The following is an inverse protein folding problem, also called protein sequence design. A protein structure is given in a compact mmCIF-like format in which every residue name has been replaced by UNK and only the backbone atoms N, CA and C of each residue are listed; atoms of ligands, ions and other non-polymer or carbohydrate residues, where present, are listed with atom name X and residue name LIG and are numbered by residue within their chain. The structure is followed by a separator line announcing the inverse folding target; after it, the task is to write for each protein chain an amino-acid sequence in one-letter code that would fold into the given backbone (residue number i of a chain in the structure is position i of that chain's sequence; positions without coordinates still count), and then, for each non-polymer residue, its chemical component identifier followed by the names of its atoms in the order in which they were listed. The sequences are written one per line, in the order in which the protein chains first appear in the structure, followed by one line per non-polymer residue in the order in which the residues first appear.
data_IF_859835155511
#
_entry.id   IF_859835155511
#
_cell.length_a   1.000
_cell.length_b   1.000
_cell.length_c   1.000
_cell.angle_alpha   90.00
_cell.angle_beta   90.00
_cell.angle_gamma   90.00
#
_symmetry.space_group_name_H-M   'P 1'
#
loop_
_entity.id
_entity.type
_entity.pdbx_description
1 polymer ?
#
# COMPACT_ATOMS: atom_id res chain seq x y z
N UNK A 1 -12.83 28.49 14.84
CA UNK A 1 -11.26 28.25 13.89
C UNK A 1 -11.86 28.11 12.44
N UNK A 2 -11.95 29.09 11.69
CA UNK A 2 -12.19 29.35 10.35
C UNK A 2 -10.49 29.54 9.76
N UNK A 3 -9.91 28.65 9.59
CA UNK A 3 -8.99 28.91 8.35
C UNK A 3 -9.41 28.01 7.55
N UNK A 4 -10.18 28.66 6.55
CA UNK A 4 -10.76 28.37 4.73
C UNK A 4 -9.51 28.48 4.74
N UNK A 5 -8.68 27.08 4.04
CA UNK A 5 -7.66 27.53 3.67
C UNK A 5 -8.33 27.18 2.25
N UNK A 6 -7.22 28.28 1.20
CA UNK A 6 -7.70 28.48 0.03
C UNK A 6 -7.84 27.50 -0.99
N UNK A 7 -8.07 26.19 -0.81
CA UNK A 7 -8.18 25.01 -1.30
C UNK A 7 -6.72 24.22 -1.09
N UNK A 8 -5.78 24.62 -0.50
CA UNK A 8 -4.55 24.00 -0.42
C UNK A 8 -4.72 22.89 1.07
N UNK A 9 -4.22 21.88 0.70
CA UNK A 9 -4.02 21.09 1.76
C UNK A 9 -3.09 21.66 2.79
N UNK A 10 -3.14 21.64 4.22
CA UNK A 10 -2.20 21.97 5.51
C UNK A 10 -1.51 20.88 6.11
N UNK A 11 -0.17 20.73 4.97
CA UNK A 11 0.80 19.42 5.13
C UNK A 11 1.23 19.11 6.48
N UNK A 12 1.42 20.34 7.66
CA UNK A 12 2.16 20.03 8.92
C UNK A 12 1.07 19.89 9.81
N UNK A 13 -0.21 20.50 9.63
CA UNK A 13 -1.40 20.37 10.51
C UNK A 13 -1.88 18.30 10.17
N UNK A 14 -1.89 18.32 8.86
CA UNK A 14 -2.06 16.49 8.78
C UNK A 14 -1.34 15.94 9.02
N UNK A 15 -0.19 15.95 8.75
CA UNK A 15 0.71 15.22 9.66
C UNK A 15 0.84 15.12 10.80
N UNK A 16 0.98 15.72 11.89
CA UNK A 16 0.03 15.93 13.11
C UNK A 16 -1.00 15.91 13.58
N UNK A 17 -1.99 15.67 12.82
CA UNK A 17 -3.33 14.68 13.15
C UNK A 17 -3.40 13.20 12.54
N UNK A 18 -2.89 12.81 11.69
CA UNK A 18 -2.02 11.23 11.45
C UNK A 18 -1.53 11.08 12.85
N UNK A 19 -0.70 11.43 12.69
CA UNK A 19 0.47 11.35 14.41
C UNK A 19 -0.57 10.97 15.32
N UNK A 20 -1.05 11.97 15.96
CA UNK A 20 -2.38 12.54 17.08
C UNK A 20 -3.50 11.30 17.15
N UNK A 21 -3.78 10.99 15.88
CA UNK A 21 -4.44 9.73 15.96
C UNK A 21 -4.18 8.75 16.17
N UNK A 22 -3.17 7.93 15.68
CA UNK A 22 -2.53 7.17 15.85
C UNK A 22 -2.22 7.02 17.41
N UNK A 23 -1.60 8.03 17.75
CA UNK A 23 -1.19 7.58 19.54
C UNK A 23 -2.53 7.54 20.43
N UNK A 24 -3.59 8.27 19.96
CA UNK A 24 -4.97 8.17 20.86
C UNK A 24 -5.61 6.62 20.48
N UNK A 25 -5.67 6.36 19.42
CA UNK A 25 -6.15 4.89 18.73
C UNK A 25 -5.68 3.65 18.72
N UNK A 26 -4.59 3.48 18.79
CA UNK A 26 -3.61 2.61 18.45
C UNK A 26 -3.85 0.94 19.17
N UNK A 27 -4.73 1.03 19.93
CA UNK A 27 -4.89 -0.12 20.81
C UNK A 27 -6.24 -0.54 20.19
N UNK A 28 -6.91 0.16 19.96
CA UNK A 28 -8.44 -0.24 19.47
C UNK A 28 -8.29 -0.61 18.22
N UNK A 29 -7.17 -0.67 17.69
CA UNK A 29 -7.30 -1.81 16.15
C UNK A 29 -5.76 -2.78 16.23
N UNK A 30 -5.88 -2.70 17.21
CA UNK A 30 -4.55 -4.42 17.45
C UNK A 30 -5.65 -5.30 17.10
N UNK A 31 -6.83 -5.56 17.26
CA UNK A 31 -7.51 -6.76 17.22
C UNK A 31 -8.10 -6.84 15.67
N UNK A 32 -8.29 -5.86 15.03
CA UNK A 32 -8.20 -5.95 13.65
C UNK A 32 -6.79 -6.01 12.61
N UNK A 33 -5.88 -5.30 13.48
CA UNK A 33 -4.22 -5.50 13.04
C UNK A 33 -4.16 -7.07 12.95
N UNK A 34 -4.85 -8.18 14.47
CA UNK A 34 -4.36 -9.26 14.48
C UNK A 34 -5.42 -10.01 13.20
N UNK A 35 -6.24 -9.84 12.80
CA UNK A 35 -6.72 -10.44 11.70
C UNK A 35 -6.07 -10.15 10.76
N UNK A 36 -4.85 -9.19 10.28
CA UNK A 36 -4.50 -9.11 9.15
C UNK A 36 -2.89 -10.24 9.47
N UNK A 37 -2.27 -9.93 11.02
CA UNK A 37 -1.48 -10.73 10.95
C UNK A 37 -1.55 -12.67 10.68
N UNK A 38 -2.89 -12.46 10.97
CA UNK A 38 -3.53 -14.01 11.06
C UNK A 38 -3.34 -14.04 9.46
N UNK A 39 -4.37 -13.57 8.71
CA UNK A 39 -4.14 -13.45 7.32
C UNK A 39 -2.90 -13.80 6.28
N UNK A 40 -1.80 -12.59 6.96
CA UNK A 40 -0.56 -12.95 6.36
C UNK A 40 -0.19 -14.09 6.79
N UNK A 41 0.09 -14.43 8.11
CA UNK A 41 0.78 -15.75 8.66
C UNK A 41 0.21 -17.12 7.76
N UNK A 42 -1.31 -17.15 7.48
CA UNK A 42 -1.63 -18.43 6.84
C UNK A 42 -1.54 -18.43 5.35
N UNK A 43 -1.58 -16.76 4.35
CA UNK A 43 -1.12 -16.74 3.27
C UNK A 43 0.45 -17.22 2.89
N UNK A 44 1.50 -16.35 4.11
CA UNK A 44 2.99 -17.20 3.44
C UNK A 44 3.22 -19.15 3.81
N UNK A 45 2.40 -19.39 4.99
CA UNK A 45 2.39 -21.08 5.14
C UNK A 45 1.77 -21.33 3.92
N UNK A 46 0.38 -20.97 2.95
CA UNK A 46 -0.14 -21.58 1.80
C UNK A 46 0.59 -21.63 0.49
N UNK A 47 1.40 -20.19 0.90
CA UNK A 47 2.44 -19.93 -0.41
C UNK A 47 3.65 -21.15 -0.17
N UNK A 48 4.27 -21.10 0.55
CA UNK A 48 5.65 -22.38 0.67
C UNK A 48 4.69 -23.76 0.56
N UNK A 49 3.37 -24.33 0.90
CA UNK A 49 2.85 -25.64 0.76
C UNK A 49 2.61 -25.83 -0.89
N UNK A 50 1.81 -24.53 -1.41
CA UNK A 50 1.58 -24.43 -2.48
C UNK A 50 1.47 -23.41 -3.40
N UNK A 51 2.87 -23.31 -3.95
CA UNK A 51 3.26 -22.34 -4.63
C UNK A 51 1.55 -21.48 -5.87
N UNK A 52 2.07 -22.33 -6.29
CA UNK A 52 0.88 -21.88 -7.10
C UNK A 52 -0.87 -21.69 -7.18
N UNK A 53 -1.24 -22.20 -6.07
CA UNK A 53 -2.38 -21.99 -5.58
C UNK A 53 -2.62 -21.07 -4.07
N UNK A 54 -1.30 -20.85 -3.50
CA UNK A 54 -1.12 -20.53 -2.15
C UNK A 54 -1.23 -19.23 -2.57
N UNK A 55 -0.69 -18.62 -3.62
CA UNK A 55 -0.65 -16.83 -3.74
C UNK A 55 -1.90 -16.67 -4.04
N UNK A 56 -2.66 -16.91 -4.74
CA UNK A 56 -4.46 -16.76 -4.59
C UNK A 56 -4.89 -16.69 -3.45
N UNK A 57 -4.85 -18.00 -2.42
CA UNK A 57 -5.45 -17.95 -1.61
C UNK A 57 -5.16 -17.10 -0.54
N UNK A 58 -3.24 -16.68 -0.39
CA UNK A 58 -3.26 -15.12 0.17
C UNK A 58 -3.51 -13.93 0.13
N UNK A 59 -3.77 -13.62 -1.69
CA UNK A 59 -4.48 -12.24 -2.08
C UNK A 59 -5.72 -12.38 -1.53
N UNK A 60 -6.32 -13.41 -1.48
CA UNK A 60 -8.13 -13.61 -0.96
C UNK A 60 -7.80 -12.81 0.59
N UNK A 61 -6.97 -13.99 1.67
CA UNK A 61 -7.07 -13.56 2.48
C UNK A 61 -7.03 -12.26 3.18
N UNK A 62 -5.77 -11.67 2.83
CA UNK A 62 -5.03 -9.84 2.71
C UNK A 62 -6.15 -9.20 2.07
N UNK A 63 -6.59 -9.44 1.24
CA UNK A 63 -7.61 -8.37 0.95
C UNK A 63 -8.83 -8.21 1.83
N UNK A 64 -9.51 -9.59 1.89
CA UNK A 64 -10.41 -9.09 3.14
C UNK A 64 -10.05 -8.74 4.18
N UNK A 65 -8.68 -9.25 4.98
CA UNK A 65 -8.26 -8.59 6.20
C UNK A 65 -7.54 -7.39 5.87
N UNK A 66 -7.40 -6.71 5.12
CA UNK A 66 -6.50 -5.59 4.97
C UNK A 66 -8.69 -4.88 4.77
N UNK A 67 -9.50 -5.67 4.37
CA UNK A 67 -10.77 -4.48 3.87
C UNK A 67 -11.15 -4.14 5.62
N UNK A 68 -11.66 -5.37 6.28
CA UNK A 68 -11.57 -5.02 7.58
C UNK A 68 -11.13 -3.91 8.57
N UNK A 69 -9.46 -4.33 8.26
CA UNK A 69 -8.87 -3.49 9.29
C UNK A 69 -9.34 -1.78 8.86
N UNK A 70 -9.18 -1.20 7.02
CA UNK A 70 -9.11 -0.20 6.57
C UNK A 70 -10.26 0.69 6.74
N UNK A 71 -11.50 -0.55 7.17
CA UNK A 71 -12.94 -0.20 7.34
C UNK A 71 -12.67 0.42 9.02
N UNK A 72 -12.28 -0.15 9.77
CA UNK A 72 -12.49 -0.08 11.30
C UNK A 72 -11.54 1.27 11.87
N UNK A 73 -10.27 1.27 10.68
CA UNK A 73 -9.39 2.81 10.88
C UNK A 73 -10.03 3.55 10.67
N UNK A 74 -10.74 3.88 9.48
CA UNK A 74 -11.30 4.84 8.12
C UNK A 74 -12.49 5.37 8.88
N UNK A 75 -13.33 4.06 9.88
CA UNK A 75 -15.00 4.42 10.14
C UNK A 75 -14.99 5.75 11.45
N UNK A 76 -13.62 4.69 12.35
CA UNK A 76 -13.19 5.48 13.32
C UNK A 76 -12.83 7.25 12.92
N UNK A 77 -11.53 7.31 12.20
CA UNK A 77 -10.88 8.67 11.29
C UNK A 77 -12.00 9.25 10.46
N UNK A 78 -13.22 9.01 10.20
CA UNK A 78 -14.07 9.78 9.17
C UNK A 78 -15.18 10.42 9.76
N UNK A 79 -15.85 9.29 10.56
CA UNK A 79 -17.18 9.23 10.77
C UNK A 79 -17.46 9.41 12.89
N UNK A 80 -16.05 8.82 13.45
CA UNK A 80 -16.30 8.68 14.81
C UNK A 80 -16.88 7.63 15.62
N UNK A 81 -17.12 6.41 14.35
CA UNK A 81 -17.78 5.34 14.90
C UNK A 81 -17.14 4.35 15.26
N UNK A 82 -16.98 4.00 16.51
CA UNK A 82 -16.67 2.78 16.76
C UNK A 82 -17.80 1.45 16.33
N UNK A 83 -17.20 0.92 15.68
CA UNK A 83 -18.29 -1.08 15.11
C UNK A 83 -17.65 -2.12 15.99
N UNK A 84 -18.63 -2.35 16.48
CA UNK A 84 -18.83 -4.03 17.08
C UNK A 84 -17.65 -4.10 17.77
N UNK A 85 -17.87 -5.40 18.65
CA UNK A 85 -17.07 -5.98 19.42
C UNK A 85 -15.41 -5.75 19.10
N UNK A 86 -14.23 -5.50 19.77
CA UNK A 86 -13.16 -4.69 19.66
C UNK A 86 -13.02 -4.49 17.96
N UNK A 87 -13.84 -3.68 17.33
CA UNK A 87 -13.72 -2.61 16.26
C UNK A 87 -13.62 -4.03 15.10
N UNK A 88 -14.28 -4.79 15.16
CA UNK A 88 -14.72 -6.07 14.08
C UNK A 88 -16.08 -6.13 13.32
N UNK A 89 -15.98 -5.92 12.46
CA UNK A 89 -17.24 -5.65 11.74
C UNK A 89 -16.81 -6.09 10.38
N UNK A 90 -17.89 -6.72 9.60
CA UNK A 90 -18.05 -7.24 8.38
C UNK A 90 -19.23 -6.74 7.93
N UNK A 91 -19.55 -5.28 7.14
CA UNK A 91 -20.37 -5.03 6.60
C UNK A 91 -20.82 -4.35 4.99
N UNK A 92 -21.16 -3.73 5.06
CA UNK A 92 -21.39 -2.83 3.42
C UNK A 92 -20.15 -1.98 3.39
N UNK A 93 -19.22 -1.59 4.17
CA UNK A 93 -18.11 -1.35 4.63
C UNK A 93 -17.13 -1.06 3.76
N UNK A 94 -16.68 -2.76 4.83
CA UNK A 94 -15.75 -3.83 3.93
C UNK A 94 -15.72 -4.25 2.77
N UNK A 95 -17.19 -4.07 1.76
CA UNK A 95 -17.58 -4.68 0.58
C UNK A 95 -17.11 -3.26 -0.10
N UNK A 96 -17.55 -2.15 -0.04
CA UNK A 96 -17.31 -1.58 -0.59
C UNK A 96 -15.73 -1.22 -0.95
N UNK A 97 -15.05 -1.31 0.34
CA UNK A 97 -13.22 -1.22 0.16
C UNK A 97 -13.13 -2.58 -1.06
N UNK A 98 -13.67 -3.83 -0.46
CA UNK A 98 -12.87 -4.32 -1.63
C UNK A 98 -13.50 -4.35 -2.98
N UNK A 99 -14.50 -3.59 -3.45
CA UNK A 99 -15.01 -3.16 -4.64
C UNK A 99 -13.87 -1.97 -5.33
N UNK A 100 -13.67 -1.12 -4.16
CA UNK A 100 -12.68 -0.45 -4.63
C UNK A 100 -11.37 -0.64 -5.33
N UNK A 101 -10.81 -1.60 -4.22
CA UNK A 101 -9.49 -2.54 -4.59
C UNK A 101 -9.90 -3.55 -5.84
N UNK A 102 -10.64 -3.90 -6.25
CA UNK A 102 -10.93 -4.63 -7.38
C UNK A 102 -11.03 -3.42 -8.34
N UNK A 103 -11.90 -2.45 -8.70
CA UNK A 103 -11.83 -1.37 -9.40
C UNK A 103 -10.46 -0.80 -9.72
N UNK A 104 -9.71 -0.14 -8.69
CA UNK A 104 -7.79 -0.16 -9.01
C UNK A 104 -7.39 -0.99 -9.47
N UNK A 105 -7.37 -2.39 -9.24
CA UNK A 105 -6.68 -3.55 -9.31
C UNK A 105 -7.26 -3.32 -11.47
N UNK A 106 -8.56 -3.61 -11.91
CA UNK A 106 -8.71 -3.78 -13.17
C UNK A 106 -8.02 -2.62 -13.68
N UNK A 107 -7.93 -1.21 -13.54
CA UNK A 107 -7.80 0.14 -13.49
C UNK A 107 -6.18 -0.11 -13.81
N UNK A 108 -5.65 -0.35 -12.65
CA UNK A 108 -4.14 -0.50 -12.87
C UNK A 108 -3.39 -1.65 -13.64
N UNK A 109 -3.81 -2.99 -13.33
CA UNK A 109 -3.19 -3.82 -14.25
C UNK A 109 -2.82 -4.11 -15.63
N UNK A 110 -3.46 -3.25 -16.20
CA UNK A 110 -3.42 -2.96 -17.95
C UNK A 110 -2.53 -2.42 -18.45
N UNK A 111 -1.97 -1.62 -17.18
CA UNK A 111 -0.80 -0.10 -17.38
C UNK A 111 0.55 -1.11 -16.77
N UNK A 112 0.43 -1.78 -15.45
CA UNK A 112 1.42 -2.81 -14.84
C UNK A 112 1.76 -3.34 -15.89
N UNK A 113 0.79 -4.71 -16.69
CA UNK A 113 0.90 -5.40 -17.81
C UNK A 113 1.81 -4.79 -19.19
N UNK A 114 1.19 -3.25 -19.14
CA UNK A 114 2.11 -3.08 -20.36
C UNK A 114 3.45 -2.51 -20.68
N UNK A 115 3.66 -1.94 -18.96
CA UNK A 115 4.85 -1.38 -18.59
C UNK A 115 5.65 -3.15 -18.30
N UNK A 116 5.30 -4.52 -17.74
CA UNK A 116 5.85 -5.30 -17.44
C UNK A 116 6.37 -6.18 -19.34
N UNK A 117 5.32 -5.49 -19.99
CA UNK A 117 5.70 -6.50 -20.96
C UNK A 117 6.90 -5.76 -22.12
N UNK A 118 6.47 -4.01 -21.79
CA UNK A 118 7.52 -3.91 -22.33
C UNK A 118 9.20 -3.90 -22.13
N UNK A 119 9.61 -4.11 -20.38
CA UNK A 119 10.43 -4.21 -20.04
C UNK A 119 11.19 -5.81 -20.47
N UNK A 120 10.33 -6.42 -20.80
CA UNK A 120 10.33 -8.25 -20.68
C UNK A 120 11.15 -8.33 -21.96
N UNK A 121 10.16 -7.45 -22.86
CA UNK A 121 10.63 -7.77 -24.06
C UNK A 121 11.94 -6.78 -24.67
N UNK A 122 12.21 -5.46 -23.98
CA UNK A 122 13.38 -5.28 -23.97
C UNK A 122 14.66 -5.70 -23.07
N UNK A 123 14.16 -6.18 -22.04
CA UNK A 123 15.64 -7.11 -21.34
C UNK A 123 15.45 -8.32 -22.01
N UNK A 124 15.02 -9.38 -22.29
CA UNK A 124 14.55 -10.35 -22.99
C UNK A 124 15.79 -10.19 -24.17
N UNK A 125 15.29 -9.20 -24.88
CA UNK A 125 15.36 -9.01 -26.67
C UNK A 125 17.15 -8.36 -26.63
N UNK A 126 17.54 -7.77 -25.61
CA UNK A 126 19.13 -7.07 -25.51
C UNK A 126 19.73 -7.73 -24.80
N UNK A 127 19.10 -7.74 -22.88
CA UNK A 127 19.63 -8.01 -21.95
C UNK A 127 20.16 -10.02 -21.82
N UNK A 128 19.25 -10.69 -21.71
CA UNK A 128 19.01 -11.94 -21.91
C UNK A 128 18.66 -12.62 -22.91
N UNK A 129 19.54 -13.59 -23.50
CA UNK A 129 19.60 -14.43 -24.89
C UNK A 129 18.63 -14.98 -24.41
N UNK A 130 17.74 -15.65 -23.34
CA UNK A 130 17.18 -16.99 -23.25
C UNK A 130 16.12 -16.38 -21.62
N UNK A 131 15.05 -17.11 -21.88
CA UNK A 131 14.14 -17.00 -20.68
C UNK A 131 15.06 -17.65 -19.24
N UNK A 132 15.70 -18.71 -19.39
CA UNK A 132 16.76 -18.91 -17.95
C UNK A 132 17.66 -18.32 -17.73
N UNK A 133 18.57 -17.68 -18.56
CA UNK A 133 19.62 -16.63 -18.12
C UNK A 133 18.98 -14.97 -17.46
N UNK A 134 17.08 -15.25 -17.91
CA UNK A 134 16.57 -13.65 -17.49
C UNK A 134 16.34 -14.22 -15.74
N UNK A 135 15.83 -15.58 -15.56
CA UNK A 135 15.81 -15.77 -14.38
C UNK A 135 17.38 -15.75 -13.53
N UNK A 136 18.47 -16.17 -13.84
CA UNK A 136 19.65 -16.02 -13.25
C UNK A 136 20.17 -14.84 -12.93
N UNK A 137 19.80 -14.22 -14.24
CA UNK A 137 19.78 -12.84 -13.71
C UNK A 137 19.21 -11.45 -12.76
N UNK A 138 17.53 -12.46 -12.47
CA UNK A 138 17.06 -11.59 -11.71
C UNK A 138 17.08 -11.95 -10.56
N UNK A 139 17.96 -13.22 -10.06
CA UNK A 139 18.43 -13.74 -8.75
C UNK A 139 19.47 -13.27 -8.12
N UNK A 140 20.10 -12.38 -8.68
CA UNK A 140 22.12 -11.69 -8.54
C UNK A 140 21.16 -9.96 -9.05
N UNK A 141 21.15 -9.64 -8.28
CA UNK A 141 20.72 -7.86 -8.69
C UNK A 141 21.82 -7.10 -9.19
N UNK A 142 23.08 -7.56 -8.23
CA UNK A 142 24.43 -7.03 -8.83
C UNK A 142 25.04 -7.26 -10.74
N UNK A 143 24.57 -8.94 -10.58
CA UNK A 143 25.32 -9.09 -11.68
C UNK A 143 24.04 -8.64 -13.28
N UNK A 144 22.84 -8.59 -12.13
CA UNK A 144 21.82 -8.04 -13.42
C UNK A 144 22.00 -6.58 -13.89
N UNK A 145 22.78 -5.76 -13.23
CA UNK A 145 23.04 -4.56 -13.05
C UNK A 145 24.39 -4.51 -14.59
N UNK A 146 25.12 -5.48 -13.77
CA UNK A 146 26.35 -5.30 -14.85
C UNK A 146 26.55 -5.73 -16.11
N UNK A 147 25.74 -6.49 -16.99
CA UNK A 147 25.03 -7.24 -17.46
C UNK A 147 23.88 -6.32 -18.52
N UNK A 148 23.16 -5.43 -17.65
CA UNK A 148 22.53 -4.09 -18.51
C UNK A 148 23.59 -3.23 -19.28
N UNK A 149 24.66 -3.18 -18.07
CA UNK A 149 25.20 -1.34 -18.28
C UNK A 149 26.12 -2.58 -19.56
N UNK A 150 26.42 -3.82 -19.38
CA UNK A 150 27.58 -4.11 -20.47
C UNK A 150 26.92 -4.37 -21.69
N UNK A 151 25.61 -4.87 -22.04
CA UNK A 151 24.72 -4.87 -23.27
C UNK A 151 24.12 -4.13 -23.79
N UNK A 152 23.64 -2.91 -22.89
CA UNK A 152 22.96 -1.63 -23.66
C UNK A 152 23.72 -0.67 -23.65
N UNK A 153 24.78 -0.67 -23.59
CA UNK A 153 26.12 0.25 -23.66
C UNK A 153 25.03 1.38 -22.94
N UNK A 154 26.23 2.76 -23.14
CA UNK A 154 25.67 4.08 -22.39
C UNK A 154 24.28 4.61 -22.23
N UNK A 155 24.09 4.66 -23.98
CA UNK A 155 23.29 5.23 -24.37
C UNK A 155 21.61 4.47 -24.18
N UNK A 156 21.63 3.26 -23.82
CA UNK A 156 20.52 2.39 -23.64
C UNK A 156 20.66 2.44 -22.45
N UNK A 157 21.48 1.82 -21.24
CA UNK A 157 21.20 2.49 -19.74
C UNK A 157 20.34 3.72 -19.66
N UNK A 158 21.04 4.74 -20.27
CA UNK A 158 20.16 5.92 -19.95
C UNK A 158 18.84 5.77 -20.55
N UNK A 159 18.75 5.41 -21.46
CA UNK A 159 17.17 4.96 -21.81
C UNK A 159 16.12 4.05 -21.00
N UNK A 160 16.90 3.16 -20.51
CA UNK A 160 16.26 2.16 -19.24
C UNK A 160 16.32 2.67 -17.79
N UNK A 161 17.01 3.78 -17.77
CA UNK A 161 16.75 4.49 -16.25
C UNK A 161 15.78 4.99 -16.30
N UNK A 162 16.14 6.35 -17.62
CA UNK A 162 14.49 7.20 -18.01
C UNK A 162 13.46 6.76 -17.85
N UNK A 163 13.43 5.42 -18.32
CA UNK A 163 11.98 4.37 -18.49
C UNK A 163 11.38 4.18 -17.25
N UNK A 164 12.68 3.44 -16.45
CA UNK A 164 12.06 3.49 -14.62
C UNK A 164 11.86 4.18 -14.06
N UNK A 165 12.61 5.48 -14.19
CA UNK A 165 12.03 7.00 -13.44
C UNK A 165 10.75 7.61 -14.18
N UNK A 166 10.52 7.36 -14.89
CA UNK A 166 9.11 7.50 -15.78
C UNK A 166 7.51 7.04 -15.05
N UNK A 167 8.32 5.19 -15.26
CA UNK A 167 7.14 4.86 -14.76
C UNK A 167 7.42 4.88 -12.89
N UNK A 168 7.81 4.93 -12.64
CA UNK A 168 7.98 5.21 -10.81
C UNK A 168 7.29 6.64 -11.19
N UNK A 169 7.39 7.97 -11.61
CA UNK A 169 6.89 8.63 -11.52
C UNK A 169 5.44 8.72 -11.53
N UNK A 170 5.20 8.02 -12.88
CA UNK A 170 3.63 8.02 -13.04
C UNK A 170 3.09 6.87 -11.74
N UNK A 171 3.61 6.35 -11.36
CA UNK A 171 3.25 5.28 -10.18
C UNK A 171 2.53 6.27 -8.83
N UNK A 172 4.01 7.21 -8.49
CA UNK A 172 3.87 8.11 -7.12
C UNK A 172 2.89 8.93 -7.27
N UNK A 173 2.78 9.55 -8.91
CA UNK A 173 1.55 10.47 -9.29
C UNK A 173 0.26 9.74 -9.16
N UNK A 174 0.02 9.01 -9.70
CA UNK A 174 -1.40 7.97 -9.37
C UNK A 174 -1.61 7.81 -7.81
N UNK A 175 -0.45 7.40 -6.92
CA UNK A 175 -0.81 6.92 -5.52
C UNK A 175 -1.06 8.25 -4.85
N UNK A 176 -0.62 9.25 -5.26
CA UNK A 176 -0.85 10.29 -4.85
C UNK A 176 -2.28 10.96 -4.98
N UNK A 177 -2.94 10.91 -6.29
CA UNK A 177 -4.11 11.09 -6.52
C UNK A 177 -5.38 10.21 -6.02
N UNK A 178 -4.97 8.72 -5.81
CA UNK A 178 -5.70 8.19 -5.28
C UNK A 178 -5.63 8.08 -3.56
N UNK A 179 -5.25 8.45 -2.81
CA UNK A 179 -4.71 8.58 -1.37
C UNK A 179 -6.03 8.78 -0.54
N UNK A 180 -7.17 9.57 -0.84
CA UNK A 180 -8.30 9.66 -0.32
C UNK A 180 -9.38 8.86 -0.83
N UNK A 181 -9.04 7.94 -1.77
CA UNK A 181 -10.47 7.05 -2.49
C UNK A 181 -11.03 6.06 -1.07
N UNK A 182 -10.46 5.62 -0.55
CA UNK A 182 -10.36 4.58 0.58
C UNK A 182 -11.54 5.28 1.94
N UNK A 183 -11.08 6.90 2.29
CA UNK A 183 -11.59 7.40 3.00
C UNK A 183 -12.59 8.30 2.71
N UNK A 184 -13.19 8.44 1.29
CA UNK A 184 -14.03 9.36 1.01
C UNK A 184 -15.23 8.27 0.56
N UNK A 185 -14.99 7.07 0.04
CA UNK A 185 -16.09 5.74 0.07
C UNK A 185 -15.97 4.98 1.42
N UNK A 186 -15.75 5.45 2.26
CA UNK A 186 -16.00 5.26 3.66
C UNK A 186 -17.31 7.01 4.13
N UNK A 187 -16.75 7.64 3.97
CA UNK A 187 -17.65 8.82 4.04
C UNK A 187 -18.70 8.66 3.74
N UNK A 188 -18.37 9.08 2.34
CA UNK A 188 -19.65 8.86 1.29
C UNK A 188 -20.80 7.35 1.55
N UNK A 189 -20.29 6.60 1.90
CA UNK A 189 -21.14 5.53 2.07
C UNK A 189 -21.41 4.87 0.69
N UNK A 190 -20.57 5.01 -0.49
CA UNK A 190 -20.80 4.83 -1.70
C UNK A 190 -19.32 4.78 -2.07
N UNK A 191 -18.74 4.08 -3.35
CA UNK A 191 -17.57 3.53 -4.71
C UNK A 191 -17.50 5.66 -4.94
N UNK A 192 -16.67 5.90 -4.34
CA UNK A 192 -15.93 7.22 -4.67
C UNK A 192 -14.60 6.93 -5.85
N UNK A 193 -14.24 6.55 -6.92
CA UNK A 193 -12.69 6.74 -7.56
C UNK A 193 -12.74 8.28 -7.95
N UNK A 194 -13.45 8.61 -9.64
CA UNK A 194 -13.00 9.83 -9.55
C UNK A 194 -13.37 10.89 -9.46
N UNK A 195 -14.40 10.97 -8.67
CA UNK A 195 -14.51 12.54 -7.62
C UNK A 195 -13.14 12.69 -6.86
N UNK A 196 -12.86 11.28 -6.53
CA UNK A 196 -11.84 11.72 -5.17
C UNK A 196 -10.30 11.86 -5.76
N UNK A 197 -10.48 11.69 -7.49
CA UNK A 197 -9.27 12.31 -8.16
C UNK A 197 -9.41 13.58 -8.24
N UNK A 198 -10.09 14.47 -8.54
CA UNK A 198 -10.36 15.47 -8.75
C UNK A 198 -10.21 16.35 -7.67
N UNK A 199 -10.34 15.73 -6.11
CA UNK A 199 -10.12 16.52 -5.14
C UNK A 199 -9.19 16.96 -4.85
N UNK A 200 -7.73 16.08 -5.27
CA UNK A 200 -6.37 16.52 -4.92
C UNK A 200 -5.97 17.16 -5.99
N UNK A 201 -6.16 18.03 -7.21
CA UNK A 201 -5.93 18.63 -7.98
C UNK A 201 -5.68 19.88 -7.77
N UNK A 202 -4.50 20.19 -7.96
CA UNK A 202 -3.27 21.60 -7.66
C UNK A 202 -2.61 21.05 -6.34
N UNK A 203 -3.18 19.93 -5.43
CA UNK A 203 -2.04 20.09 -4.30
C UNK A 203 -0.98 18.89 -4.64
N UNK A 204 -0.70 18.09 -5.75
CA UNK A 204 0.10 17.10 -5.59
C UNK A 204 1.36 16.97 -4.95
N UNK A 205 2.06 18.30 -4.81
CA UNK A 205 3.36 18.29 -3.91
C UNK A 205 2.96 18.60 -2.52
N UNK A 206 1.54 19.29 -2.05
CA UNK A 206 1.68 18.69 -0.44
C UNK A 206 0.65 17.57 -0.31
N UNK A 207 0.51 17.09 -0.83
CA UNK A 207 -0.38 15.95 -0.71
C UNK A 207 1.07 14.46 -0.11
N UNK A 208 1.86 14.77 -1.74
CA UNK A 208 2.67 14.05 -1.17
C UNK A 208 3.98 13.92 -0.17
N UNK A 209 4.10 15.06 0.20
CA UNK A 209 4.86 15.91 1.49
C UNK A 209 4.42 15.10 2.59
N UNK A 210 2.77 15.37 2.53
CA UNK A 210 2.34 14.75 4.18
C UNK A 210 2.19 13.66 3.91
N UNK A 211 2.58 12.41 2.49
CA UNK A 211 2.40 11.10 2.56
C UNK A 211 4.02 10.81 3.16
N UNK A 212 4.87 11.29 2.56
CA UNK A 212 5.76 10.92 2.92
C UNK A 212 6.38 11.25 4.66
N UNK A 213 5.91 12.39 4.82
CA UNK A 213 6.37 13.04 6.23
C UNK A 213 5.63 11.91 7.43
N UNK A 214 4.46 11.31 6.82
CA UNK A 214 3.58 10.43 7.78
C UNK A 214 3.99 8.93 7.57
N UNK A 215 4.44 8.57 6.50
CA UNK A 215 4.42 7.20 6.15
C UNK A 215 6.09 6.89 6.46
N UNK A 216 6.85 7.54 6.31
CA UNK A 216 8.34 6.97 6.38
C UNK A 216 8.79 6.93 7.27
N UNK A 217 8.34 7.47 9.19
CA UNK A 217 8.71 7.06 10.01
C UNK A 217 8.49 5.80 10.22
N UNK A 218 6.77 5.74 10.28
CA UNK A 218 6.34 4.32 10.33
C UNK A 218 6.85 3.21 9.25
N UNK A 219 7.29 3.42 7.87
CA UNK A 219 8.09 2.43 7.01
C UNK A 219 9.44 2.23 7.79
N UNK A 220 9.83 3.31 8.42
CA UNK A 220 11.19 3.10 8.96
C UNK A 220 11.48 1.71 9.95
N UNK A 221 10.54 2.10 11.08
CA UNK A 221 10.27 1.60 12.17
C UNK A 221 9.37 0.20 11.89
N UNK A 222 8.57 0.21 10.82
CA UNK A 222 8.35 -1.49 10.60
C UNK A 222 9.45 -2.36 10.01
N UNK A 223 10.07 -1.64 8.91
CA UNK A 223 11.65 -2.20 8.70
C UNK A 223 12.82 -2.65 9.97
N UNK A 224 12.54 -1.69 11.12
CA UNK A 224 13.39 -2.10 11.97
C UNK A 224 12.51 -3.09 13.05
N UNK A 225 11.76 -3.04 12.83
CA UNK A 225 11.25 -4.45 13.93
C UNK A 225 11.32 -5.30 13.50
N UNK A 226 11.10 -5.50 12.05
CA UNK A 226 10.80 -6.91 11.14
C UNK A 226 12.36 -7.47 11.19
N UNK A 227 13.40 -6.41 10.83
CA UNK A 227 15.07 -7.18 10.29
C UNK A 227 15.41 -7.46 12.16
N UNK A 228 14.64 -6.89 13.14
CA UNK A 228 15.11 -7.37 14.89
C UNK A 228 14.50 -8.64 14.96
N UNK A 229 12.84 -8.63 14.76
CA UNK A 229 12.74 -10.09 14.44
C UNK A 229 13.65 -11.54 13.22
N UNK A 230 13.56 -11.48 12.44
CA UNK A 230 15.07 -11.65 11.77
C UNK A 230 16.12 -12.15 12.37
N UNK A 231 16.69 -11.24 13.14
CA UNK A 231 18.28 -10.97 13.82
C UNK A 231 17.75 -12.19 14.89
N UNK A 232 16.63 -11.90 16.07
CA UNK A 232 16.21 -12.95 16.77
C UNK A 232 16.06 -14.07 16.80
N UNK A 233 15.57 -14.65 15.34
CA UNK A 233 15.33 -15.76 15.18
C UNK A 233 16.35 -16.17 14.41
N UNK A 234 17.47 -16.02 14.44
CA UNK A 234 18.73 -16.77 14.40
C UNK A 234 19.37 -16.39 12.63
N UNK A 235 18.99 -15.13 12.16
CA UNK A 235 19.01 -14.56 10.40
C UNK A 235 18.70 -15.51 9.53
N UNK A 236 18.40 -16.70 10.27
CA UNK A 236 17.78 -17.56 8.72
C UNK A 236 16.27 -17.60 8.33
N UNK A 237 15.94 -17.44 6.90
CA UNK A 237 14.49 -17.92 6.95
C UNK A 237 14.05 -18.98 7.30
N UNK A 238 12.68 -19.06 8.13
CA UNK A 238 11.78 -19.66 8.32
C UNK A 238 11.70 -21.20 7.52
N UNK A 239 11.96 -22.66 8.04
CA UNK A 239 12.65 -23.80 7.45
C UNK A 239 10.89 -24.13 8.13
N UNK A 240 10.58 -24.20 9.18
CA UNK A 240 9.33 -24.67 9.58
C UNK A 240 8.18 -23.94 9.64
N UNK A 241 7.07 -24.87 9.19
CA UNK A 241 5.62 -24.16 8.47
C UNK A 241 5.34 -23.17 9.71
N UNK A 242 5.25 -23.55 11.52
CA UNK A 242 5.15 -22.72 12.55
C UNK A 242 6.20 -21.29 12.56
N UNK A 243 7.11 -21.64 12.21
CA UNK A 243 7.90 -20.52 12.14
C UNK A 243 7.86 -19.48 11.08
N UNK A 244 7.36 -20.32 9.44
CA UNK A 244 6.96 -19.55 8.47
C UNK A 244 5.72 -18.46 8.94
N UNK A 245 4.51 -18.67 9.20
CA UNK A 245 3.54 -18.33 9.70
C UNK A 245 3.34 -17.33 10.89
N UNK A 246 4.45 -17.38 11.90
CA UNK A 246 4.53 -16.74 13.15
C UNK A 246 5.19 -15.23 12.23
N UNK A 247 6.52 -15.82 11.40
CA UNK A 247 7.32 -14.14 10.83
C UNK A 247 6.44 -13.45 9.48
N UNK A 248 5.43 -14.26 9.56
CA UNK A 248 4.51 -13.53 8.08
C UNK A 248 3.45 -12.74 8.92
N UNK A 249 2.65 -13.72 10.42
CA UNK A 249 1.75 -12.84 11.25
C UNK A 249 2.39 -11.73 11.86
N UNK A 250 4.00 -11.91 12.41
CA UNK A 250 3.97 -10.56 12.64
C UNK A 250 4.60 -9.38 12.32
N UNK A 251 5.02 -9.61 10.83
CA UNK A 251 5.39 -8.93 9.77
C UNK A 251 3.95 -8.00 9.34
N UNK A 252 2.95 -8.86 9.22
CA UNK A 252 1.44 -8.43 8.67
C UNK A 252 0.82 -7.95 9.98
N UNK A 253 1.08 -8.17 11.25
CA UNK A 253 0.75 -7.29 12.54
C UNK A 253 1.08 -5.70 12.08
N UNK A 254 3.34 -6.00 12.22
CA UNK A 254 3.34 -4.81 11.90
C UNK A 254 3.40 -4.18 11.22
N UNK A 255 3.10 -4.25 9.90
CA UNK A 255 2.71 -3.50 8.62
C UNK A 255 1.48 -2.97 8.77
N UNK A 256 0.07 -4.19 9.28
CA UNK A 256 -0.97 -3.18 9.71
C UNK A 256 -1.14 -1.61 10.69
N UNK A 257 -0.56 -2.50 11.68
CA UNK A 257 0.08 -1.07 12.51
C UNK A 257 0.45 0.20 12.13
N UNK A 258 1.55 0.12 10.87
CA UNK A 258 2.61 1.35 10.59
C UNK A 258 1.40 1.81 9.34
N UNK A 259 0.09 1.56 8.85
CA UNK A 259 -1.01 1.80 8.35
C UNK A 259 -1.53 3.07 8.59
N UNK A 260 -1.64 2.69 9.70
CA UNK A 260 -3.04 3.69 10.73
C UNK A 260 -2.29 5.28 10.56
N UNK A 261 -1.54 5.57 10.55
CA UNK A 261 -1.34 7.04 10.31
C UNK A 261 -1.65 7.74 9.08
N UNK A 262 -1.29 6.72 7.67
CA UNK A 262 -1.46 7.10 6.53
C UNK A 262 -2.88 7.26 6.20
N UNK A 263 -3.71 6.10 6.69
CA UNK A 263 -5.54 5.95 6.86
C UNK A 263 -5.86 7.34 7.37
N UNK A 264 -5.36 7.54 8.56
CA UNK A 264 -5.52 8.35 9.52
C UNK A 264 -4.99 10.01 8.50
N UNK A 265 -3.97 10.11 8.08
CA UNK A 265 -3.83 11.22 7.14
C UNK A 265 -4.44 11.48 6.01
N UNK A 266 -5.09 9.83 5.16
CA UNK A 266 -5.69 10.54 4.37
C UNK A 266 -7.61 10.74 4.43
N UNK A 267 -7.96 10.40 5.64
CA UNK A 267 -9.05 10.60 6.20
C UNK A 267 -9.12 12.55 6.30
N UNK A 268 -8.40 13.08 7.42
CA UNK A 268 -8.10 14.27 7.22
C UNK A 268 -7.77 15.14 5.98
N UNK A 269 -6.91 14.11 4.89
CA UNK A 269 -6.90 15.15 3.86
C UNK A 269 -8.42 15.00 3.09
N UNK A 270 -9.00 13.68 3.16
CA UNK A 270 -10.27 13.68 2.59
C UNK A 270 -11.44 15.31 3.23
N UNK A 271 -11.62 15.04 3.82
CA UNK A 271 -12.26 16.42 5.15
C UNK A 271 -12.22 17.22 4.51
N UNK A 272 -10.48 17.60 4.26
CA UNK A 272 -9.64 19.31 4.23
C UNK A 272 -10.01 19.59 2.43
N UNK A 273 -10.27 18.58 1.74
CA UNK A 273 -10.20 18.57 0.18
C UNK A 273 -11.65 18.50 -0.07
N UNK A 274 -12.63 18.01 0.32
CA UNK A 274 -13.88 17.41 -0.09
C UNK A 274 -14.54 18.91 -0.71
N UNK A 275 -14.88 19.12 -1.94
CA UNK A 275 -15.81 20.78 -1.63
C UNK A 275 -16.95 20.61 -1.36
N UNK A 276 -16.92 21.55 -0.17
CA UNK A 276 -18.36 21.93 1.01
C UNK A 276 -19.67 22.41 0.08
N UNK A 277 -20.46 22.43 -1.21
CA UNK A 277 -21.04 21.91 -2.67
C UNK A 277 -21.58 20.47 -2.65
N UNK A 278 -20.50 19.27 -2.54
CA UNK A 278 -20.24 18.20 -3.07
C UNK A 278 -21.69 17.85 -2.17
N UNK A 279 -23.29 17.63 -3.24
CA UNK A 279 -24.11 16.75 -2.73
C UNK A 279 -24.25 15.24 -3.27
N UNK A 280 -24.04 14.46 -2.43
CA UNK A 280 -23.74 13.05 -3.04
C UNK A 280 -25.38 12.69 -3.83
N UNK A 281 -25.33 12.48 -5.54
CA UNK A 281 -26.30 12.13 -5.80
C UNK A 281 -26.22 10.60 -5.88
#
# INVERSE_FOLDING_TARGET
MSDASDGKAPVRASVAAAWRFFFAHWAEFAPAAAVVALAAGLGDLFQTMAPAGGLIISLALSTVAGAIFFAAVLRRAVRNEATGPFGLAFGADEVRLIGVSLSLLVMIAPIVLLVALVLFVTVLGRVAGSPQELQTLLADPDRFSRVVAERLGPTGEAAFSLFVFLVCAIVIWLLVRLVVINAATIGERRIVIFQAWTWTHGNFLRVLAAIVLTSLPAVILSYFLSALLVTLTGGASPTSPIGVFLVGGFSGFVGAMSEIPALALAAHLYRGLRPTDFVPK
#
